data_IF_547591675139
#
_entry.id   IF_547591675139
#
_cell.length_a   1.000
_cell.length_b   1.000
_cell.length_c   1.000
_cell.angle_alpha   90.00
_cell.angle_beta   90.00
_cell.angle_gamma   90.00
#
_symmetry.space_group_name_H-M   'P 1'
#
loop_
_entity.id
_entity.type
_entity.pdbx_description
1 polymer ?
#
# COMPACT_ATOMS: atom_id res chain seq x y z
N UNK A 1 -6.51 -48.39 8.95
CA UNK A 1 -5.78 -49.00 10.23
C UNK A 1 -5.50 -47.18 10.89
N UNK A 2 -6.22 -46.66 11.67
CA UNK A 2 -6.38 -45.70 12.93
C UNK A 2 -4.61 -45.74 12.77
N UNK A 3 -4.51 -44.31 13.37
CA UNK A 3 -3.31 -44.22 14.74
C UNK A 3 -2.56 -42.49 14.28
N UNK A 4 -2.61 -41.43 15.12
CA UNK A 4 -3.18 -40.70 15.84
C UNK A 4 -3.43 -38.90 16.10
N UNK A 5 -3.96 -38.43 16.74
CA UNK A 5 -4.22 -37.44 16.76
C UNK A 5 -3.26 -36.87 17.85
N UNK A 6 -1.94 -36.01 18.30
CA UNK A 6 -1.72 -35.39 19.30
C UNK A 6 -1.91 -33.74 19.40
N UNK A 7 -2.90 -33.12 19.69
CA UNK A 7 -3.36 -31.85 20.47
C UNK A 7 -2.59 -31.66 21.98
N UNK A 8 -1.43 -30.70 21.92
CA UNK A 8 -1.19 -30.16 23.19
C UNK A 8 -1.46 -28.21 23.06
N UNK A 9 -2.76 -28.07 23.93
CA UNK A 9 -2.33 -26.72 24.20
C UNK A 9 -1.71 -26.71 25.85
N UNK A 10 -1.38 -25.35 25.49
CA UNK A 10 -0.18 -24.29 26.84
C UNK A 10 -0.81 -23.10 26.10
N UNK A 11 -1.76 -22.50 27.17
CA UNK A 11 -2.14 -21.26 27.50
C UNK A 11 -1.25 -20.63 27.89
N UNK A 12 -1.16 -19.12 27.70
CA UNK A 12 -0.62 -17.97 27.94
C UNK A 12 -1.49 -16.78 27.66
N UNK A 13 -2.54 -16.74 29.58
CA UNK A 13 -2.81 -15.54 29.70
C UNK A 13 -2.16 -14.39 29.56
N UNK A 14 -2.20 -13.80 28.92
CA UNK A 14 -2.14 -12.36 28.81
C UNK A 14 -2.82 -11.32 29.17
N UNK A 15 -2.72 -10.40 30.43
CA UNK A 15 -3.98 -9.72 30.89
C UNK A 15 -4.16 -8.17 29.85
N UNK A 16 -5.36 -8.06 29.87
CA UNK A 16 -5.92 -6.67 28.71
C UNK A 16 -5.78 -5.56 30.10
N UNK A 17 -4.67 -4.82 29.58
CA UNK A 17 -4.68 -3.65 30.80
C UNK A 17 -5.56 -2.75 29.95
N UNK A 18 -7.00 -2.36 30.62
CA UNK A 18 -8.39 -1.24 29.58
C UNK A 18 -7.38 0.00 30.11
N UNK A 19 -7.24 1.10 28.83
CA UNK A 19 -7.12 2.30 29.56
C UNK A 19 -8.21 2.62 28.72
N UNK A 20 -8.58 3.49 30.31
CA UNK A 20 -9.76 4.33 30.02
C UNK A 20 -10.50 5.39 29.00
N UNK A 21 -11.77 5.06 28.39
CA UNK A 21 -11.88 6.67 27.82
C UNK A 21 -12.66 7.18 29.08
N UNK A 22 -11.64 8.47 29.15
CA UNK A 22 -12.81 9.65 29.86
C UNK A 22 -12.31 11.06 28.98
N UNK A 23 -13.45 11.33 28.19
CA UNK A 23 -13.49 12.54 27.52
C UNK A 23 -14.68 13.03 27.92
N UNK A 24 -15.51 14.13 29.05
CA UNK A 24 -16.34 14.22 28.91
C UNK A 24 -16.97 15.55 28.34
N UNK A 25 -17.94 15.56 27.77
CA UNK A 25 -18.46 16.57 26.83
C UNK A 25 -19.09 17.69 28.08
N UNK A 26 -18.64 18.55 27.65
CA UNK A 26 -19.60 19.84 28.13
C UNK A 26 -21.11 20.70 27.89
N UNK A 27 -21.68 20.38 28.35
CA UNK A 27 -22.81 20.81 28.07
C UNK A 27 -23.22 22.31 27.18
N UNK A 28 -24.21 22.48 26.56
CA UNK A 28 -24.75 23.67 25.67
C UNK A 28 -25.23 24.56 26.71
N UNK A 29 -24.74 25.90 26.96
CA UNK A 29 -24.81 26.90 27.54
C UNK A 29 -25.22 28.27 26.31
N UNK A 30 -26.67 28.56 26.28
CA UNK A 30 -27.11 29.47 25.71
C UNK A 30 -26.62 31.13 26.68
N UNK A 31 -26.74 31.64 25.61
CA UNK A 31 -26.27 33.27 26.12
C UNK A 31 -26.52 34.33 25.31
N UNK A 32 -27.54 35.14 25.69
CA UNK A 32 -27.59 36.23 24.11
C UNK A 32 -26.68 37.44 24.57
N UNK A 33 -27.31 38.14 23.75
CA UNK A 33 -26.12 39.33 23.03
C UNK A 33 -25.97 40.85 23.67
N UNK A 34 -25.12 40.87 24.50
CA UNK A 34 -24.86 42.37 24.89
C UNK A 34 -23.65 43.31 24.10
N UNK A 35 -23.95 44.07 23.71
CA UNK A 35 -23.37 44.81 23.14
C UNK A 35 -21.97 45.83 24.02
N UNK A 36 -20.82 45.51 23.73
CA UNK A 36 -19.54 46.32 23.95
C UNK A 36 -19.00 46.35 22.53
N UNK A 37 -18.57 47.44 22.31
CA UNK A 37 -17.65 48.04 21.00
C UNK A 37 -16.53 48.41 21.83
N UNK A 38 -15.55 47.56 21.47
CA UNK A 38 -14.28 48.11 21.65
C UNK A 38 -13.40 47.51 20.26
N UNK A 39 -12.66 48.62 19.86
CA UNK A 39 -11.80 48.78 18.51
C UNK A 39 -10.25 47.78 18.76
N UNK A 40 -10.48 46.68 18.90
CA UNK A 40 -9.29 45.53 18.75
C UNK A 40 -8.68 45.36 17.16
N UNK A 41 -7.53 45.76 17.20
CA UNK A 41 -6.96 45.57 15.28
C UNK A 41 -7.14 43.64 15.12
N UNK A 42 -7.35 43.32 13.92
CA UNK A 42 -7.57 42.07 13.69
C UNK A 42 -5.80 41.59 13.57
N UNK A 43 -5.63 40.96 14.78
CA UNK A 43 -4.26 39.86 14.64
C UNK A 43 -4.81 38.87 13.71
N UNK A 44 -3.93 38.94 12.76
CA UNK A 44 -4.10 38.35 11.25
C UNK A 44 -3.26 36.74 11.66
N UNK A 45 -4.27 35.32 11.68
CA UNK A 45 -4.30 34.32 12.09
C UNK A 45 -3.83 33.64 10.93
N UNK A 46 -2.12 33.47 11.13
CA UNK A 46 -1.40 32.31 10.43
C UNK A 46 -2.46 31.46 9.66
N UNK A 47 -2.17 30.75 8.56
CA UNK A 47 -2.87 29.87 7.81
C UNK A 47 -1.78 28.76 8.19
N UNK A 48 -1.70 27.89 8.84
CA UNK A 48 -1.72 26.32 9.16
C UNK A 48 -1.13 25.84 7.94
N UNK A 49 -0.03 25.56 7.83
CA UNK A 49 0.31 24.92 6.47
C UNK A 49 0.17 23.44 7.02
N UNK A 50 -0.94 23.00 6.19
CA UNK A 50 -0.98 21.47 5.84
C UNK A 50 -0.08 20.45 5.05
N UNK A 51 1.04 20.21 5.80
CA UNK A 51 1.86 19.21 4.36
C UNK A 51 0.94 18.63 3.78
N UNK A 52 0.70 18.48 2.07
CA UNK A 52 0.78 17.96 1.12
C UNK A 52 1.48 16.75 1.46
N UNK A 53 0.62 15.23 0.91
CA UNK A 53 0.72 14.36 0.61
C UNK A 53 1.04 14.55 -0.63
N UNK A 54 2.72 13.49 -0.64
CA UNK A 54 2.82 13.40 -2.08
C UNK A 54 2.05 12.45 -2.75
N UNK A 55 2.03 12.68 -3.94
CA UNK A 55 1.12 12.05 -4.74
C UNK A 55 1.30 10.48 -4.82
N UNK A 56 0.59 9.72 -5.28
CA UNK A 56 1.01 8.54 -5.91
C UNK A 56 1.33 8.36 -7.15
N UNK A 57 2.57 7.66 -7.36
CA UNK A 57 2.77 7.16 -9.00
C UNK A 57 1.42 6.77 -9.46
N UNK A 58 1.01 7.31 -10.90
CA UNK A 58 -0.39 6.17 -11.50
C UNK A 58 0.18 5.14 -12.13
N UNK A 59 -0.79 4.16 -12.42
CA UNK A 59 -0.16 2.81 -13.40
C UNK A 59 -0.04 3.59 -14.71
N UNK A 60 0.54 3.16 -15.26
CA UNK A 60 1.21 3.34 -16.76
C UNK A 60 1.17 2.25 -17.73
N UNK A 61 0.18 1.38 -17.42
CA UNK A 61 -0.13 0.74 -18.90
C UNK A 61 0.86 -0.24 -19.34
N UNK A 62 2.18 -0.48 -18.40
CA UNK A 62 3.46 -0.95 -19.67
C UNK A 62 2.86 -2.68 -19.32
N UNK A 63 1.80 -3.26 -18.66
CA UNK A 63 1.76 -4.67 -18.70
C UNK A 63 0.95 -5.13 -20.46
N UNK A 64 0.37 -4.14 -21.04
CA UNK A 64 -0.51 -3.48 -21.99
C UNK A 64 -1.82 -4.25 -21.52
N UNK A 65 -2.28 -4.57 -22.80
CA UNK A 65 -4.01 -4.63 -23.47
C UNK A 65 -4.72 -6.12 -22.47
N UNK A 66 -5.83 -5.81 -21.81
CA UNK A 66 -6.18 -7.05 -20.89
C UNK A 66 -6.03 -6.89 -19.50
N UNK A 67 -4.55 -6.32 -19.15
CA UNK A 67 -4.13 -6.31 -17.93
C UNK A 67 -5.06 -5.00 -17.06
N UNK A 68 -5.52 -5.11 -15.68
CA UNK A 68 -6.39 -4.74 -14.99
C UNK A 68 -5.25 -4.44 -13.43
N UNK A 69 -5.03 -3.43 -12.68
CA UNK A 69 -4.88 -3.49 -11.48
C UNK A 69 -5.25 -4.25 -10.31
N UNK A 70 -4.99 -5.25 -9.92
CA UNK A 70 -5.31 -5.69 -8.95
C UNK A 70 -5.12 -5.81 -7.30
N UNK A 71 -3.83 -4.72 -7.52
CA UNK A 71 -2.95 -4.37 -6.19
C UNK A 71 -1.68 -3.33 -6.41
N UNK A 72 -1.85 -3.15 -5.36
CA UNK A 72 -0.42 -1.56 -5.56
C UNK A 72 -0.07 -1.32 -3.98
N UNK A 73 1.31 -0.88 -3.99
CA UNK A 73 1.69 -0.45 -2.67
C UNK A 73 2.81 0.91 -3.32
N UNK A 74 2.68 2.07 -2.10
CA UNK A 74 3.50 3.19 -2.63
C UNK A 74 4.89 2.79 -2.14
N UNK A 75 6.08 3.20 -2.42
CA UNK A 75 7.26 2.97 -2.43
C UNK A 75 7.48 4.65 -1.66
N UNK A 76 7.30 4.79 -0.31
CA UNK A 76 7.21 5.68 -0.10
C UNK A 76 6.93 7.22 -0.78
N UNK A 77 7.68 8.18 -1.17
CA UNK A 77 7.41 9.31 -2.32
C UNK A 77 7.84 9.07 -3.59
N UNK A 78 8.63 8.30 -3.69
CA UNK A 78 9.09 7.75 -4.86
C UNK A 78 8.63 7.33 -6.20
N UNK A 79 7.79 6.24 -5.72
CA UNK A 79 6.89 5.72 -6.69
C UNK A 79 5.86 5.02 -6.43
N UNK A 80 5.65 3.87 -6.91
CA UNK A 80 4.10 2.67 -6.85
C UNK A 80 4.49 1.56 -7.69
N UNK A 81 4.66 0.43 -7.00
CA UNK A 81 4.57 -1.14 -7.62
C UNK A 81 3.54 -0.94 -7.61
N UNK A 82 2.73 -1.60 -8.53
CA UNK A 82 1.38 -2.33 -9.26
C UNK A 82 1.71 -3.64 -9.29
N UNK A 83 0.65 -4.21 -9.08
CA UNK A 83 0.32 -5.92 -9.31
C UNK A 83 -0.66 -5.42 -10.19
N UNK A 84 -1.20 -6.15 -11.82
CA UNK A 84 -1.74 -6.25 -12.51
C UNK A 84 -2.40 -7.66 -12.91
N UNK A 85 -3.65 -7.94 -13.46
CA UNK A 85 -3.71 -9.41 -13.48
C UNK A 85 -4.51 -9.02 -14.79
N UNK A 86 -4.63 -10.09 -16.06
CA UNK A 86 -5.30 -10.43 -17.09
C UNK A 86 -6.09 -11.57 -17.21
N UNK A 87 -7.20 -11.72 -16.77
CA UNK A 87 -8.16 -12.75 -16.69
C UNK A 87 -8.63 -13.77 -17.50
N UNK A 88 -8.42 -13.14 -19.10
CA UNK A 88 -8.15 -14.17 -20.17
C UNK A 88 -7.13 -15.07 -19.93
N UNK A 89 -5.88 -14.69 -19.90
CA UNK A 89 -4.93 -15.58 -20.09
C UNK A 89 -4.32 -15.98 -18.57
N UNK A 90 -5.06 -15.49 -17.43
CA UNK A 90 -4.33 -15.81 -15.82
C UNK A 90 -3.29 -15.29 -15.48
N UNK A 91 -2.35 -14.51 -16.41
CA UNK A 91 -0.70 -14.07 -16.07
C UNK A 91 -1.19 -12.85 -14.90
N UNK A 92 -0.41 -12.52 -14.32
CA UNK A 92 -0.27 -11.43 -13.24
C UNK A 92 1.33 -11.13 -14.06
N UNK A 93 1.41 -9.16 -14.35
CA UNK A 93 2.01 -8.31 -14.35
C UNK A 93 2.80 -7.44 -13.31
N UNK A 94 3.72 -7.26 -13.17
CA UNK A 94 4.23 -6.20 -11.99
C UNK A 94 5.18 -5.08 -12.87
N UNK A 95 5.09 -3.86 -12.30
CA UNK A 95 5.67 -2.76 -12.89
C UNK A 95 5.88 -2.04 -11.98
N UNK A 96 7.20 -1.33 -11.53
CA UNK A 96 7.45 -0.52 -10.67
C UNK A 96 7.65 1.01 -11.34
N UNK A 97 7.05 1.97 -11.40
CA UNK A 97 6.60 3.53 -11.49
C UNK A 97 7.03 4.00 -10.91
N UNK A 98 7.45 5.10 -10.90
CA UNK A 98 8.40 6.67 -10.42
C UNK A 98 7.04 7.68 -10.32
N UNK A 99 6.83 8.00 -9.25
CA UNK A 99 5.64 9.40 -8.94
C UNK A 99 6.63 10.55 -10.02
N UNK A 100 7.74 10.71 -10.27
CA UNK A 100 8.27 11.78 -10.53
C UNK A 100 9.75 11.04 -11.56
N UNK A 101 9.75 11.45 -13.24
CA UNK A 101 10.65 10.67 -13.75
C UNK A 101 11.53 11.84 -13.65
N UNK A 102 12.82 10.90 -14.21
CA UNK A 102 14.28 11.77 -14.56
C UNK A 102 15.26 11.27 -14.72
N UNK A 103 16.05 11.82 -14.30
CA UNK A 103 17.63 10.98 -14.35
C UNK A 103 17.45 9.14 -13.98
N UNK A 104 18.13 8.44 -14.71
CA UNK A 104 18.16 7.03 -14.26
C UNK A 104 18.34 6.48 -12.92
N UNK A 105 17.86 5.86 -12.00
CA UNK A 105 17.96 5.52 -11.26
C UNK A 105 18.00 4.27 -10.30
N UNK A 106 18.52 3.86 -9.61
CA UNK A 106 18.06 2.18 -9.40
C UNK A 106 16.93 1.38 -9.04
N UNK A 107 16.37 0.71 -9.68
CA UNK A 107 14.56 0.49 -9.67
C UNK A 107 14.45 -1.17 -10.09
N UNK A 108 13.90 -1.55 -8.90
CA UNK A 108 13.43 -2.92 -8.99
C UNK A 108 12.18 -3.40 -9.33
N UNK A 109 11.26 -4.44 -10.64
CA UNK A 109 10.28 -4.72 -10.11
C UNK A 109 10.42 -7.06 -10.12
N UNK A 110 9.98 -7.01 -9.12
CA UNK A 110 9.86 -8.79 -8.77
C UNK A 110 8.18 -9.23 -8.47
N UNK A 111 8.44 -10.32 -9.10
CA UNK A 111 6.96 -11.07 -9.09
C UNK A 111 6.97 -12.64 -8.79
N UNK A 112 6.72 -13.63 -7.99
CA UNK A 112 6.78 -14.45 -7.77
C UNK A 112 5.63 -15.39 -6.97
N UNK A 113 5.48 -16.72 -6.83
CA UNK A 113 4.65 -17.38 -6.41
C UNK A 113 4.92 -17.24 -4.81
N UNK A 114 3.70 -17.27 -4.05
CA UNK A 114 4.24 -16.98 -2.46
C UNK A 114 4.40 -18.27 -1.85
N UNK A 115 3.71 -19.46 -2.69
CA UNK A 115 4.21 -20.92 -2.25
C UNK A 115 4.23 -21.83 -3.51
N UNK A 116 5.46 -22.83 -3.99
CA UNK A 116 6.85 -22.61 -3.54
C UNK A 116 7.53 -21.12 -3.71
N UNK A 117 8.35 -20.73 -3.47
CA UNK A 117 9.15 -19.08 -3.51
C UNK A 117 9.69 -19.45 -4.98
N UNK A 118 9.26 -19.17 -5.97
CA UNK A 118 10.43 -18.74 -7.12
C UNK A 118 9.53 -17.31 -7.25
N UNK A 119 10.82 -16.43 -7.74
CA UNK A 119 10.71 -15.03 -7.87
C UNK A 119 11.49 -14.79 -9.40
N UNK A 120 10.67 -14.25 -10.47
CA UNK A 120 11.50 -13.46 -11.61
C UNK A 120 11.33 -11.87 -11.61
N UNK A 121 12.38 -11.52 -11.30
CA UNK A 121 12.61 -9.65 -11.26
C UNK A 121 13.33 -9.16 -12.64
N UNK A 122 12.99 -7.91 -12.94
CA UNK A 122 13.94 -6.68 -13.39
C UNK A 122 14.45 -5.77 -12.91
N UNK A 123 15.92 -5.68 -12.57
CA UNK A 123 16.32 -4.72 -12.29
C UNK A 123 17.17 -3.98 -12.86
N UNK A 124 17.35 -2.67 -12.69
CA UNK A 124 18.50 -2.10 -13.15
C UNK A 124 18.49 -0.10 -12.89
N UNK A 125 18.83 0.81 -14.43
CA UNK A 125 18.65 1.80 -13.91
C UNK A 125 17.76 2.25 -14.72
N UNK A 126 16.65 3.24 -14.11
CA UNK A 126 15.79 3.35 -15.10
C UNK A 126 15.19 5.09 -15.04
N UNK A 127 14.69 5.59 -15.91
CA UNK A 127 14.06 6.91 -15.74
C UNK A 127 13.17 7.26 -15.18
N UNK A 128 11.66 6.00 -15.64
CA UNK A 128 10.60 6.02 -15.36
C UNK A 128 9.72 4.90 -15.17
N UNK A 129 10.47 3.84 -15.14
CA UNK A 129 9.44 2.27 -14.76
C UNK A 129 10.63 1.52 -14.97
N UNK A 130 10.20 0.55 -13.95
CA UNK A 130 10.77 -1.15 -14.09
C UNK A 130 10.20 -1.67 -13.97
N UNK A 131 10.21 -3.22 -15.04
CA UNK A 131 9.33 -4.24 -15.27
C UNK A 131 9.02 -3.91 -16.94
N UNK A 132 8.07 -4.47 -17.65
CA UNK A 132 7.26 -5.48 -16.95
C UNK A 132 7.64 -6.50 -16.33
N UNK A 133 7.49 -7.35 -15.34
CA UNK A 133 7.40 -8.90 -14.99
C UNK A 133 6.46 -9.53 -14.84
N UNK A 134 6.32 -10.60 -16.14
CA UNK A 134 5.29 -11.39 -15.80
C UNK A 134 5.19 -12.64 -15.28
N UNK A 135 3.69 -13.54 -14.72
CA UNK A 135 4.25 -14.82 -14.14
C UNK A 135 2.96 -15.16 -14.62
N UNK A 136 2.66 -16.94 -14.80
CA UNK A 136 1.54 -17.19 -15.20
C UNK A 136 1.15 -17.85 -13.44
N UNK A 137 0.44 -17.28 -12.83
CA UNK A 137 0.20 -18.16 -11.61
C UNK A 137 -2.10 -17.75 -11.43
N UNK A 138 -2.66 -18.56 -12.44
CA UNK A 138 -3.88 -18.80 -12.19
C UNK A 138 -4.34 -19.42 -11.25
N UNK A 139 -5.23 -19.22 -10.41
CA UNK A 139 -5.22 -20.43 -8.99
C UNK A 139 -4.48 -20.29 -7.82
N UNK A 140 -2.77 -19.35 -8.49
CA UNK A 140 -2.00 -19.03 -6.98
C UNK A 140 -2.08 -18.22 -6.72
N UNK A 141 -1.53 -18.15 -5.40
CA UNK A 141 -0.93 -16.36 -4.80
C UNK A 141 0.30 -16.25 -5.30
N UNK A 142 0.44 -14.92 -5.08
CA UNK A 142 1.87 -13.92 -5.67
C UNK A 142 2.01 -13.21 -4.83
N UNK A 143 3.56 -13.10 -4.54
CA UNK A 143 4.17 -12.40 -3.93
C UNK A 143 4.73 -11.32 -4.73
N UNK A 144 4.63 -9.85 -4.88
CA UNK A 144 5.64 -9.26 -5.92
C UNK A 144 6.17 -7.73 -4.59
N UNK A 145 7.23 -7.36 -5.47
CA UNK A 145 7.90 -6.57 -4.49
C UNK A 145 8.31 -5.35 -5.68
N UNK A 146 8.55 -4.26 -5.29
CA UNK A 146 9.56 -3.25 -6.18
C UNK A 146 10.43 -2.06 -5.27
N UNK A 147 11.17 -2.02 -5.88
CA UNK A 147 12.40 -0.60 -5.17
C UNK A 147 12.63 0.22 -6.33
N UNK A 148 12.88 1.37 -5.11
CA UNK A 148 13.59 2.69 -6.14
C UNK A 148 14.66 2.97 -5.01
N UNK A 149 15.93 3.30 -5.64
CA UNK A 149 16.72 3.83 -4.67
C UNK A 149 16.46 3.42 -3.39
N UNK A 150 16.58 2.13 -3.11
CA UNK A 150 16.98 1.88 -1.33
C UNK A 150 15.56 1.86 -1.05
N UNK A 151 14.37 2.01 -1.48
CA UNK A 151 13.06 2.34 -0.83
C UNK A 151 12.15 1.16 -1.54
N UNK A 152 11.33 0.03 -0.66
CA UNK A 152 11.13 -1.05 -1.10
C UNK A 152 9.53 -1.32 -0.69
N UNK A 153 8.98 -1.72 -1.55
CA UNK A 153 7.02 -2.07 -1.16
C UNK A 153 7.05 -2.90 -1.91
N UNK A 154 5.39 -3.94 -1.75
CA UNK A 154 4.87 -4.47 -2.13
C UNK A 154 4.36 -5.58 -1.16
N UNK A 155 3.54 -6.77 -1.33
CA UNK A 155 2.67 -7.64 -0.69
C UNK A 155 3.01 -9.24 -1.24
N UNK A 156 2.58 -10.19 -0.64
CA UNK A 156 3.00 -11.41 -0.14
C UNK A 156 1.43 -12.02 -0.26
N UNK A 157 1.62 -13.14 -1.05
CA UNK A 157 0.05 -13.80 -0.84
C UNK A 157 -0.95 -13.43 -1.14
N UNK A 158 -1.21 -12.19 -2.68
CA UNK A 158 -2.13 -11.98 -3.28
C UNK A 158 -2.37 -12.19 -4.45
N UNK A 159 -3.73 -11.89 -4.82
CA UNK A 159 -4.38 -12.36 -6.21
C UNK A 159 -4.49 -13.56 -6.40
N UNK A 160 -4.96 -14.61 -5.16
CA UNK A 160 -4.92 -16.03 -4.80
C UNK A 160 -5.32 -16.55 -6.48
N UNK A 161 -6.49 -16.04 -7.46
CA UNK A 161 -7.52 -16.67 -7.57
C UNK A 161 -8.20 -17.51 -6.89
N UNK A 162 -9.45 -17.59 -7.36
CA UNK A 162 -10.68 -18.62 -6.45
C UNK A 162 -10.66 -19.17 -7.93
N UNK A 163 -10.32 -20.83 -7.63
CA UNK A 163 -10.35 -21.81 -8.33
C UNK A 163 -11.92 -21.62 -8.85
N UNK A 164 -12.19 -21.41 -9.56
CA UNK A 164 -13.79 -21.30 -10.03
C UNK A 164 -13.66 -22.59 -11.44
#
# INVERSE_FOLDING_TARGET
>A
MTIIRRASAIGAAVTATACAAIALAPAAAAAEPTTQRAAAAPKAAAPKATAAKAAAATYNGACGGGYSVVNSAQIGTKGTVFLTYNSATGKNCVVTVRTTPGKAVHMTASLGFASPTTTVSDTGYYTTYAGPVYLDARGLCVTWRGEISGEVAGKNGTNCGSLA
#
